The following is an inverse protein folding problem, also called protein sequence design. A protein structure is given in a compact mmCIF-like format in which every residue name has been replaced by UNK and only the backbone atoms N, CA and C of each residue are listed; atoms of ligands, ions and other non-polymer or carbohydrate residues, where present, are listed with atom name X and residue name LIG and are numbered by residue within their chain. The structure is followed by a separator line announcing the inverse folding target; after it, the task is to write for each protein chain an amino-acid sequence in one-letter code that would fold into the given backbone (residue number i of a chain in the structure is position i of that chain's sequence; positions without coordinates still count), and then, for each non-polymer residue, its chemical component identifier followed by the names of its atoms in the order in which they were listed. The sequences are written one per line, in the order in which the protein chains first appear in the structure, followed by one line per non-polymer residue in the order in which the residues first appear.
data_IF_774308130273
#
_entry.id   IF_774308130273
#
_cell.length_a   1.000
_cell.length_b   1.000
_cell.length_c   1.000
_cell.angle_alpha   90.00
_cell.angle_beta   90.00
_cell.angle_gamma   90.00
#
_symmetry.space_group_name_H-M   'P 1'
#
loop_
_entity.id
_entity.type
_entity.pdbx_description
1 polymer ?
#
# COMPACT_ATOMS: atom_id res chain seq x y z
N UNK A 1 18.77 -40.27 -4.73
CA UNK A 1 19.15 -38.97 -5.04
C UNK A 1 17.95 -38.20 -4.91
N UNK A 2 17.53 -37.62 -3.76
CA UNK A 2 16.20 -36.95 -3.68
C UNK A 2 16.48 -35.07 -4.11
N UNK A 3 16.26 -35.03 -5.14
CA UNK A 3 16.45 -33.50 -6.18
C UNK A 3 15.38 -32.29 -5.42
N UNK A 4 14.61 -32.67 -4.30
CA UNK A 4 14.29 -32.11 -3.64
C UNK A 4 14.34 -31.39 -2.38
N UNK A 5 15.91 -31.37 -1.54
CA UNK A 5 15.68 -30.98 -0.25
C UNK A 5 15.29 -29.38 -0.48
N UNK A 6 14.15 -29.61 0.09
CA UNK A 6 13.60 -28.15 0.50
C UNK A 6 14.63 -27.04 0.41
N UNK A 7 13.91 -25.39 -0.51
CA UNK A 7 15.11 -24.77 0.08
C UNK A 7 15.39 -23.82 0.89
N UNK A 8 15.81 -24.61 1.71
CA UNK A 8 16.45 -24.22 3.33
C UNK A 8 16.93 -22.76 2.75
N UNK A 9 15.72 -21.85 3.00
CA UNK A 9 15.78 -20.22 3.17
C UNK A 9 16.29 -19.76 4.21
N UNK A 10 17.75 -19.09 3.97
CA UNK A 10 18.68 -18.64 5.13
C UNK A 10 17.55 -17.70 6.35
N UNK A 11 17.85 -17.54 7.32
CA UNK A 11 17.14 -16.92 7.95
C UNK A 11 17.65 -15.26 7.84
N UNK A 12 18.93 -14.99 7.41
CA UNK A 12 19.67 -14.06 6.87
C UNK A 12 19.14 -12.90 5.80
N UNK A 13 18.44 -14.13 5.22
CA UNK A 13 17.85 -13.75 3.40
C UNK A 13 15.82 -13.45 3.87
N UNK A 14 15.54 -14.18 5.12
CA UNK A 14 14.22 -13.56 4.74
C UNK A 14 14.34 -12.55 5.97
N UNK A 15 15.54 -12.44 6.39
CA UNK A 15 15.21 -10.69 7.29
C UNK A 15 15.44 -9.44 6.48
N UNK A 16 16.09 -9.63 5.53
CA UNK A 16 16.40 -8.64 4.73
C UNK A 16 15.78 -8.44 3.44
N UNK A 17 14.74 -9.20 3.28
CA UNK A 17 13.27 -9.40 2.33
C UNK A 17 11.81 -8.89 3.26
N UNK A 18 12.15 -8.78 4.96
CA UNK A 18 11.10 -8.15 5.71
C UNK A 18 10.96 -6.66 5.61
N UNK A 19 10.27 -5.94 5.98
CA UNK A 19 10.12 -4.71 6.10
C UNK A 19 10.45 -4.03 7.47
N UNK A 20 11.33 -3.10 7.50
CA UNK A 20 12.41 -2.88 9.07
C UNK A 20 11.10 -3.24 10.45
N UNK A 21 11.22 -3.18 11.26
CA UNK A 21 10.01 -3.93 12.44
C UNK A 21 10.88 -3.38 13.73
N UNK A 22 10.26 -2.79 14.79
CA UNK A 22 10.72 -2.66 16.14
C UNK A 22 9.14 -2.77 17.03
N UNK A 23 9.68 -3.91 17.84
CA UNK A 23 9.04 -4.26 19.14
C UNK A 23 7.81 -4.97 18.20
N UNK A 24 7.81 -5.75 16.75
CA UNK A 24 6.92 -6.17 16.25
C UNK A 24 5.80 -5.67 15.39
N UNK A 25 6.20 -4.01 15.51
CA UNK A 25 5.53 -3.40 14.71
C UNK A 25 6.54 -2.66 13.30
N UNK A 26 5.79 -2.52 12.12
CA UNK A 26 6.31 -1.33 11.10
C UNK A 26 6.99 0.02 11.67
N UNK A 27 8.03 0.28 11.07
CA UNK A 27 8.54 1.61 11.28
C UNK A 27 7.26 2.87 10.92
N UNK A 28 7.07 2.45 9.85
CA UNK A 28 5.83 3.71 9.89
C UNK A 28 4.68 3.62 10.60
N UNK A 29 4.35 2.68 11.31
CA UNK A 29 3.22 2.36 11.99
C UNK A 29 3.36 2.63 13.84
N UNK A 30 5.46 2.82 14.06
CA UNK A 30 5.28 3.14 15.00
C UNK A 30 5.68 4.60 15.21
N UNK A 31 5.64 5.14 14.17
CA UNK A 31 5.72 6.56 13.95
C UNK A 31 4.70 7.15 14.03
N UNK A 32 3.39 6.31 13.49
CA UNK A 32 2.00 7.17 13.50
C UNK A 32 1.83 7.25 15.08
N UNK A 33 2.32 5.88 15.90
CA UNK A 33 1.96 5.92 17.25
C UNK A 33 2.25 7.01 18.00
N UNK A 34 3.61 7.02 17.87
CA UNK A 34 4.41 8.31 18.60
C UNK A 34 4.08 9.90 17.90
N UNK A 35 3.73 9.86 16.59
CA UNK A 35 2.64 11.07 16.50
C UNK A 35 1.64 11.51 17.16
N UNK A 36 0.84 10.52 16.88
CA UNK A 36 -0.86 10.94 17.40
C UNK A 36 -0.53 10.67 18.98
N UNK A 37 0.21 9.95 19.94
CA UNK A 37 0.58 10.36 20.95
C UNK A 37 1.08 11.53 21.72
N UNK A 38 1.85 11.91 21.04
CA UNK A 38 2.82 12.98 21.10
C UNK A 38 1.74 14.32 20.94
N UNK A 39 1.36 14.30 19.98
CA UNK A 39 0.43 15.47 19.62
C UNK A 39 -0.99 15.48 20.40
N UNK A 40 -1.53 14.41 20.63
CA UNK A 40 -2.65 14.24 21.45
C UNK A 40 -2.03 15.07 23.15
N UNK A 41 -0.93 14.51 23.53
CA UNK A 41 -0.68 15.00 24.64
C UNK A 41 -0.01 16.54 24.69
N UNK A 42 0.60 16.91 23.66
CA UNK A 42 0.61 18.38 23.81
C UNK A 42 -0.60 19.36 23.79
N UNK A 43 -2.09 18.96 22.56
CA UNK A 43 -2.88 19.71 22.23
C UNK A 43 -3.88 19.70 24.25
N UNK A 44 -3.88 18.42 24.76
CA UNK A 44 -4.70 18.08 25.63
C UNK A 44 -3.86 18.70 27.51
N UNK A 45 -2.55 18.26 26.87
CA UNK A 45 -1.63 18.37 28.32
C UNK A 45 -1.98 17.77 29.05
N UNK A 46 -2.69 16.45 29.14
CA UNK A 46 -2.98 15.51 29.52
C UNK A 46 -1.47 13.92 29.73
N UNK A 47 -1.27 13.70 30.60
CA UNK A 47 -0.52 12.32 30.58
C UNK A 47 -1.16 11.00 30.82
N UNK A 48 -2.63 10.99 30.21
CA UNK A 48 -3.18 10.17 29.98
C UNK A 48 -2.89 9.58 28.75
N UNK A 49 -2.78 10.42 27.96
CA UNK A 49 -2.12 10.10 26.38
C UNK A 49 -1.14 9.23 26.30
N UNK A 50 -0.09 9.07 27.42
CA UNK A 50 0.76 8.92 27.61
C UNK A 50 0.48 6.85 27.79
N UNK A 51 -0.66 6.90 28.28
CA UNK A 51 -0.65 5.02 28.46
C UNK A 51 -1.58 5.25 27.23
N UNK A 52 -2.21 6.09 26.62
CA UNK A 52 -3.06 5.50 25.67
C UNK A 52 -2.12 5.21 24.11
N UNK A 53 -0.85 4.68 24.29
CA UNK A 53 0.59 4.92 23.59
C UNK A 53 0.46 3.38 23.48
N UNK A 54 -0.33 2.26 24.76
CA UNK A 54 -0.15 0.81 24.87
C UNK A 54 -0.92 0.40 23.98
N UNK A 55 -2.14 0.76 24.43
CA UNK A 55 -3.68 0.30 23.71
C UNK A 55 -3.20 0.45 21.81
N UNK A 56 -3.22 1.53 21.48
CA UNK A 56 -2.85 1.94 20.19
C UNK A 56 -1.81 1.27 19.31
N UNK A 57 -0.52 1.05 19.97
CA UNK A 57 0.13 -0.03 19.83
C UNK A 57 -0.02 -1.36 19.49
N UNK A 58 -0.66 -2.09 20.60
CA UNK A 58 -1.40 -3.22 20.53
C UNK A 58 -2.37 -3.60 18.99
N UNK A 59 -3.29 -2.49 19.31
CA UNK A 59 -4.03 -2.35 17.82
C UNK A 59 -2.83 -2.50 16.67
N UNK A 60 -2.13 -1.61 16.79
CA UNK A 60 -1.31 -1.59 15.06
C UNK A 60 0.01 -2.77 15.03
N UNK A 61 -0.06 -3.17 16.24
CA UNK A 61 0.70 -5.06 16.51
C UNK A 61 -0.35 -5.83 15.82
N UNK A 62 -1.56 -6.21 16.00
CA UNK A 62 -2.57 -7.00 15.42
C UNK A 62 -2.42 -7.33 14.07
N UNK A 63 -2.42 -5.44 13.26
CA UNK A 63 -2.54 -5.24 12.13
C UNK A 63 -1.50 -6.00 11.67
N UNK A 64 -0.16 -5.62 12.42
CA UNK A 64 1.32 -5.93 11.40
C UNK A 64 1.26 -7.82 11.72
N UNK A 65 1.12 -8.07 12.46
CA UNK A 65 0.54 -9.55 12.61
C UNK A 65 -0.07 -10.31 11.62
N UNK A 66 -1.33 -9.76 10.96
CA UNK A 66 -1.99 -10.63 9.75
C UNK A 66 -1.13 -10.01 8.47
N UNK A 67 -0.55 -9.12 8.00
CA UNK A 67 0.00 -8.66 7.15
C UNK A 67 1.17 -7.41 7.45
N UNK A 68 3.01 -7.93 7.24
CA UNK A 68 3.80 -6.97 8.06
C UNK A 68 4.01 -5.92 7.17
N UNK A 69 3.35 -5.87 5.47
CA UNK A 69 3.51 -4.94 4.26
C UNK A 69 2.24 -3.85 4.62
N UNK A 70 1.14 -3.72 5.35
CA UNK A 70 0.16 -3.00 5.48
C UNK A 70 0.15 -1.63 5.20
N UNK A 71 0.86 -1.17 5.84
CA UNK A 71 1.10 0.28 6.46
C UNK A 71 1.82 0.74 4.58
N UNK A 72 2.65 -0.25 4.29
CA UNK A 72 3.38 0.04 2.99
C UNK A 72 3.13 0.13 1.85
N UNK A 73 1.53 -0.81 1.43
CA UNK A 73 0.42 -0.86 1.00
C UNK A 73 -0.40 -0.11 1.16
N UNK A 74 -0.75 0.62 2.18
CA UNK A 74 -1.48 1.58 2.31
C UNK A 74 -1.10 2.90 1.94
N UNK A 75 0.18 3.07 2.46
CA UNK A 75 0.77 4.20 1.52
C UNK A 75 0.83 4.27 -0.24
N UNK A 76 1.41 2.56 -0.50
CA UNK A 76 1.45 2.77 -1.90
C UNK A 76 -0.29 2.98 -2.73
N UNK A 77 -0.78 2.26 -1.98
CA UNK A 77 -2.47 2.82 -2.86
C UNK A 77 -3.11 4.21 -2.55
N UNK A 78 -2.54 4.87 -1.11
CA UNK A 78 -2.71 6.19 -1.29
C UNK A 78 -1.90 7.14 -2.59
N UNK A 79 -0.62 6.47 -2.67
CA UNK A 79 0.03 7.54 -3.70
C UNK A 79 -0.53 7.09 -5.04
N UNK A 80 -1.33 5.60 -5.63
CA UNK A 80 -1.64 5.48 -6.37
C UNK A 80 -3.50 5.69 -6.95
N UNK A 81 -4.11 5.65 -6.15
CA UNK A 81 -5.37 5.55 -6.30
C UNK A 81 -5.88 6.92 -5.77
N UNK A 82 -5.61 7.49 -4.64
CA UNK A 82 -5.90 8.76 -4.31
C UNK A 82 -6.07 10.08 -5.37
N UNK A 83 -4.93 10.28 -6.13
CA UNK A 83 -4.59 11.07 -7.32
C UNK A 83 -5.71 10.47 -8.42
N UNK A 84 -6.10 9.44 -8.49
CA UNK A 84 -7.01 9.53 -9.50
C UNK A 84 -8.20 9.33 -9.14
N UNK A 85 -8.60 9.12 -7.81
CA UNK A 85 -10.12 9.24 -6.88
C UNK A 85 -10.13 10.94 -7.16
N UNK A 86 -9.49 11.60 -6.33
CA UNK A 86 -9.53 12.87 -5.78
C UNK A 86 -9.26 13.97 -7.05
N UNK A 87 -8.47 13.39 -7.98
CA UNK A 87 -8.26 14.09 -9.25
C UNK A 87 -9.47 14.25 -10.36
N UNK A 88 -10.28 13.43 -10.41
CA UNK A 88 -11.40 13.24 -11.31
C UNK A 88 -11.15 12.04 -12.50
N UNK A 89 -9.82 11.65 -12.59
CA UNK A 89 -9.06 11.49 -13.45
C UNK A 89 -9.82 9.49 -13.58
N UNK A 90 -10.49 9.11 -12.60
CA UNK A 90 -11.57 8.05 -12.33
C UNK A 90 -13.26 8.23 -12.69
N UNK A 91 -13.19 9.11 -12.63
CA UNK A 91 -14.37 9.79 -13.06
C UNK A 91 -14.48 10.03 -14.87
N UNK A 92 -13.42 10.71 -15.24
CA UNK A 92 -13.41 10.96 -17.09
C UNK A 92 -12.64 9.65 -17.84
N UNK A 93 -11.83 9.14 -17.16
CA UNK A 93 -10.71 8.07 -18.08
C UNK A 93 -11.19 7.05 -17.55
N UNK A 94 -11.79 6.41 -16.32
CA UNK A 94 -12.18 5.17 -15.77
C UNK A 94 -11.02 4.34 -15.21
N UNK A 95 -9.62 5.28 -15.28
CA UNK A 95 -7.84 4.29 -14.86
C UNK A 95 -7.80 5.36 -14.13
N UNK A 96 -6.52 4.35 -13.61
CA UNK A 96 -5.71 5.42 -12.80
C UNK A 96 -4.23 5.82 -14.06
N UNK A 97 -3.97 5.17 -14.80
CA UNK A 97 -2.60 5.44 -15.71
C UNK A 97 -3.00 5.91 -16.81
N UNK A 98 -2.68 7.15 -17.18
CA UNK A 98 -3.07 7.97 -18.49
C UNK A 98 -1.62 6.63 -19.38
N UNK A 99 -2.27 5.92 -20.05
CA UNK A 99 -1.56 5.28 -21.44
C UNK A 99 -2.70 5.06 -22.59
N UNK A 100 -1.65 5.36 -23.69
CA UNK A 100 -2.21 5.72 -25.19
C UNK A 100 -3.28 4.55 -25.66
N UNK A 101 -3.00 3.31 -25.06
CA UNK A 101 -2.90 2.19 -25.33
C UNK A 101 -4.50 1.72 -24.54
N UNK A 102 -5.33 1.81 -25.57
CA UNK A 102 -6.90 1.51 -24.58
C UNK A 102 -6.78 0.02 -24.20
N UNK A 103 -6.57 0.15 -22.86
CA UNK A 103 -6.68 -0.97 -22.06
C UNK A 103 -7.76 -1.28 -21.64
N UNK A 104 -8.34 -2.88 -22.20
CA UNK A 104 -9.60 -3.42 -21.47
C UNK A 104 -9.70 -4.00 -19.90
N UNK A 105 -9.62 -3.07 -19.28
CA UNK A 105 -9.31 -3.45 -17.83
C UNK A 105 -10.53 -4.24 -17.62
N UNK A 106 -10.84 -5.39 -16.61
CA UNK A 106 -12.07 -6.04 -15.99
C UNK A 106 -12.43 -5.61 -15.09
N UNK A 107 -13.75 -5.57 -15.25
CA UNK A 107 -14.63 -4.99 -14.27
C UNK A 107 -14.60 -5.43 -12.85
N UNK A 108 -14.97 -4.96 -11.54
CA UNK A 108 -14.83 -5.63 -10.19
C UNK A 108 -14.86 -7.10 -9.86
N UNK A 109 -15.93 -7.86 -11.26
CA UNK A 109 -16.55 -9.13 -10.78
C UNK A 109 -15.19 -9.78 -11.95
N UNK A 110 -14.34 -9.31 -12.40
CA UNK A 110 -13.72 -10.51 -13.49
C UNK A 110 -13.49 -10.36 -14.54
N UNK A 111 -14.65 -9.44 -15.10
CA UNK A 111 -15.01 -9.85 -16.74
C UNK A 111 -14.68 -9.01 -17.47
N UNK A 112 -13.88 -9.17 -18.63
CA UNK A 112 -13.53 -8.42 -19.71
C UNK A 112 -14.07 -8.28 -20.79
N UNK A 113 -14.20 -7.10 -21.67
CA UNK A 113 -15.15 -6.59 -22.96
C UNK A 113 -14.17 -7.36 -23.52
N UNK A 114 -14.44 -8.34 -24.47
CA UNK A 114 -13.80 -8.76 -25.26
C UNK A 114 -13.58 -8.11 -26.55
N UNK A 115 -13.39 -6.53 -26.90
CA UNK A 115 -13.27 -5.86 -28.37
C UNK A 115 -11.72 -5.46 -29.13
N UNK A 116 -12.08 -6.22 -29.97
CA UNK A 116 -10.28 -6.17 -31.16
C UNK A 116 -10.67 -4.68 -31.42
N UNK A 117 -9.05 -4.50 -31.09
CA UNK A 117 -8.72 -3.86 -31.20
C UNK A 117 -8.08 -2.87 -32.49
N UNK A 118 -9.10 -2.41 -33.10
CA UNK A 118 -8.52 -1.56 -34.26
C UNK A 118 -7.95 -0.23 -33.73
N UNK A 119 -6.84 -0.50 -34.38
CA UNK A 119 -5.27 0.99 -33.65
C UNK A 119 -5.88 1.89 -34.66
N UNK A 120 -6.41 3.18 -34.89
CA UNK A 120 -6.89 4.35 -35.79
C UNK A 120 -5.38 5.29 -35.42
N UNK A 121 -4.31 4.84 -36.09
CA UNK A 121 -3.36 5.58 -35.78
C UNK A 121 -3.38 7.05 -36.46
N UNK A 122 -3.54 8.04 -35.81
CA UNK A 122 -4.03 9.52 -36.12
C UNK A 122 -2.21 10.13 -36.22
N UNK A 123 -2.06 11.36 -37.02
CA UNK A 123 -0.33 11.62 -38.02
C UNK A 123 -0.14 12.80 -36.21
N UNK A 124 1.05 12.32 -35.88
CA UNK A 124 1.02 13.52 -34.84
C UNK A 124 2.03 14.57 -35.56
N UNK A 125 1.05 15.70 -35.25
CA UNK A 125 1.92 16.84 -35.59
C UNK A 125 2.69 17.14 -34.91
N UNK A 126 4.15 17.79 -35.59
CA UNK A 126 5.72 18.02 -34.50
C UNK A 126 5.09 19.15 -34.59
N UNK A 127 5.49 20.03 -33.42
CA UNK A 127 5.84 21.18 -33.41
C UNK A 127 7.67 21.24 -33.55
#
# INVERSE_FOLDING_TARGET
MNRNQGIVADPLFVGMTRPSMVWGVTYPAMMFNIVITTESFIVTKNLAWVLAFVPIHGLLHLVCLYEPRFFDLLRLWGRTRLPALLGGNLRHWGASSYSPLALDLPDARGRRRVRTARVRTAPVAVI
#
